data_IF_467740416913
#
_entry.id   IF_467740416913
#
_cell.length_a   1.000
_cell.length_b   1.000
_cell.length_c   1.000
_cell.angle_alpha   90.00
_cell.angle_beta   90.00
_cell.angle_gamma   90.00
#
_symmetry.space_group_name_H-M   'P 1'
#
loop_
_entity.id
_entity.type
_entity.pdbx_description
1 polymer ?
#
# COMPACT_ATOMS: atom_id res chain seq x y z
N UNK A 1 7.64 -26.87 12.69
CA UNK A 1 7.33 -26.19 11.86
C UNK A 1 6.16 -25.06 11.85
N UNK A 2 7.45 -24.10 10.81
CA UNK A 2 7.18 -23.10 10.87
C UNK A 2 6.38 -22.91 9.29
N UNK A 3 4.59 -22.34 9.66
CA UNK A 3 4.00 -22.06 8.75
C UNK A 3 4.86 -20.75 7.91
N UNK A 4 5.30 -21.24 6.96
CA UNK A 4 5.55 -20.16 5.85
C UNK A 4 4.62 -19.59 5.87
N UNK A 5 4.90 -17.87 6.48
CA UNK A 5 4.02 -16.62 5.87
C UNK A 5 4.03 -16.22 4.74
N UNK A 6 3.88 -17.67 3.65
CA UNK A 6 3.08 -17.08 2.24
C UNK A 6 2.59 -16.40 2.37
N UNK A 7 2.41 -15.05 1.85
CA UNK A 7 1.90 -14.08 1.37
C UNK A 7 0.13 -14.06 1.06
N UNK A 8 -0.19 -14.01 2.72
CA UNK A 8 -1.39 -13.52 3.08
C UNK A 8 -1.71 -11.83 2.69
N UNK A 9 -0.59 -11.09 2.76
CA UNK A 9 -0.35 -9.59 2.56
C UNK A 9 -0.95 -9.99 1.06
N UNK A 10 -0.57 -10.97 0.11
CA UNK A 10 -0.60 -10.11 -1.34
C UNK A 10 -1.78 -10.32 -1.84
N UNK A 11 -3.00 -11.24 -0.94
CA UNK A 11 -4.16 -11.16 -0.97
C UNK A 11 -4.74 -9.67 -0.50
N UNK A 12 -4.12 -9.16 0.03
CA UNK A 12 -5.09 -7.68 -0.02
C UNK A 12 -4.17 -6.91 -0.46
N UNK A 13 -5.41 -5.74 -1.16
CA UNK A 13 -5.24 -4.53 -2.03
C UNK A 13 -4.05 -3.89 -1.07
N UNK A 14 -3.69 -2.88 -2.10
CA UNK A 14 -2.36 -1.76 -1.67
C UNK A 14 -3.39 -1.08 -0.61
N UNK A 15 -4.78 -0.59 -0.70
CA UNK A 15 -5.41 0.21 -0.66
C UNK A 15 -5.69 -0.50 1.30
N UNK A 16 -6.32 -1.83 1.21
CA UNK A 16 -6.87 -2.32 2.39
C UNK A 16 -5.95 -2.44 3.55
N UNK A 17 -4.49 -2.82 3.25
CA UNK A 17 -3.33 -3.04 3.92
C UNK A 17 -3.17 -1.40 4.27
N UNK A 18 -2.99 -0.56 3.54
CA UNK A 18 -2.76 0.72 4.04
C UNK A 18 -3.78 1.45 5.06
N UNK A 19 -4.80 0.87 4.99
CA UNK A 19 -6.21 1.13 6.12
C UNK A 19 -6.02 0.15 7.11
N UNK A 20 -5.48 -0.80 6.69
CA UNK A 20 -4.93 -1.80 8.05
C UNK A 20 -4.30 -0.83 9.12
N UNK A 21 -3.38 -1.06 8.41
CA UNK A 21 -1.74 -0.29 9.00
C UNK A 21 -1.99 1.33 9.76
N UNK A 22 -3.00 2.14 8.89
CA UNK A 22 -3.37 3.62 9.84
C UNK A 22 -3.93 2.99 10.94
N UNK A 23 -4.65 2.00 11.09
CA UNK A 23 -5.81 1.47 12.28
C UNK A 23 -4.55 1.15 13.21
N UNK A 24 -4.01 0.03 12.64
CA UNK A 24 -2.97 -0.36 13.80
C UNK A 24 -1.94 0.38 14.52
N UNK A 25 -1.80 1.80 13.49
CA UNK A 25 -0.49 2.79 14.15
C UNK A 25 -1.70 4.08 15.05
N UNK A 26 -2.50 3.96 15.01
CA UNK A 26 -3.86 5.08 15.65
C UNK A 26 -4.44 3.94 16.77
N UNK A 27 -3.97 2.68 17.03
CA UNK A 27 -4.64 2.19 18.26
C UNK A 27 -3.28 2.13 19.25
N UNK A 28 -3.69 1.87 20.42
CA UNK A 28 -3.10 1.53 21.33
C UNK A 28 -2.01 0.17 21.46
N UNK A 29 -0.66 0.38 21.98
CA UNK A 29 0.07 -0.68 21.03
C UNK A 29 -0.26 -1.76 22.31
N UNK A 30 -1.25 -2.00 23.34
CA UNK A 30 -1.31 -2.95 23.94
C UNK A 30 -2.76 -3.77 23.67
N UNK A 31 -3.46 -2.93 22.70
CA UNK A 31 -4.89 -3.38 21.73
C UNK A 31 -4.55 -4.43 20.28
N UNK A 32 -4.97 -5.77 20.60
CA UNK A 32 -4.87 -6.43 19.38
C UNK A 32 -5.96 -6.34 18.43
N UNK A 33 -5.44 -5.51 17.15
CA UNK A 33 -6.52 -5.21 16.26
C UNK A 33 -6.74 -6.37 15.05
N UNK A 34 -7.74 -6.82 15.15
CA UNK A 34 -8.34 -8.02 14.22
C UNK A 34 -9.30 -7.31 12.97
N UNK A 35 -9.23 -8.61 12.26
CA UNK A 35 -10.00 -8.21 10.75
C UNK A 35 -11.87 -8.16 11.48
N UNK A 36 -11.93 -8.51 12.19
CA UNK A 36 -13.41 -7.71 13.06
C UNK A 36 -13.28 -6.27 13.23
N UNK A 37 -12.13 -6.09 13.95
CA UNK A 37 -11.86 -4.45 14.23
C UNK A 37 -11.62 -3.58 13.31
N UNK A 38 -11.15 -3.93 12.39
CA UNK A 38 -10.67 -3.80 10.88
C UNK A 38 -12.12 -3.45 10.47
N UNK A 39 -12.81 -4.06 10.15
CA UNK A 39 -14.72 -4.34 9.28
C UNK A 39 -15.40 -3.08 9.94
N UNK A 40 -15.11 -3.30 11.41
CA UNK A 40 -16.12 -2.29 12.34
C UNK A 40 -15.86 -0.59 11.94
N UNK A 41 -14.93 -0.64 12.00
CA UNK A 41 -13.79 0.47 11.65
C UNK A 41 -14.55 1.03 10.49
N UNK A 42 -14.29 0.22 9.09
CA UNK A 42 -14.31 0.40 7.96
C UNK A 42 -16.15 0.98 7.82
N UNK A 43 -17.18 -0.17 8.50
CA UNK A 43 -18.08 -0.04 8.35
C UNK A 43 -18.50 1.82 8.98
N UNK A 44 -17.93 1.86 10.23
CA UNK A 44 -18.24 3.32 11.18
C UNK A 44 -18.10 4.34 10.37
N UNK A 45 -16.60 4.22 9.60
CA UNK A 45 -16.58 5.12 8.90
C UNK A 45 -17.22 5.34 7.46
N UNK A 46 -17.98 4.13 6.65
CA UNK A 46 -18.79 4.39 5.54
C UNK A 46 -19.90 4.97 5.83
N UNK A 47 -20.47 5.04 6.82
CA UNK A 47 -21.42 5.28 7.80
C UNK A 47 -21.68 6.81 7.95
N UNK A 48 -20.21 7.01 7.94
CA UNK A 48 -19.90 8.85 8.67
C UNK A 48 -20.04 9.46 7.38
N UNK A 49 -19.01 8.66 6.23
CA UNK A 49 -18.88 8.87 5.06
C UNK A 49 -20.37 9.54 3.92
N UNK A 50 -21.41 9.08 4.68
CA UNK A 50 -22.75 9.55 3.73
C UNK A 50 -23.41 10.21 4.34
N UNK A 51 -22.78 11.23 5.44
CA UNK A 51 -23.34 12.26 6.44
C UNK A 51 -22.60 13.66 6.02
N UNK A 52 -21.11 13.28 4.97
CA UNK A 52 -20.30 14.75 5.58
C UNK A 52 -20.47 14.74 3.90
N UNK A 53 -21.17 16.15 3.32
CA UNK A 53 -20.89 16.15 1.79
C UNK A 53 -19.77 16.90 1.63
N UNK A 54 -18.92 16.82 2.62
CA UNK A 54 -17.32 18.02 2.20
C UNK A 54 -16.09 17.02 2.42
N UNK A 55 -15.03 16.86 1.15
CA UNK A 55 -13.82 17.42 1.26
C UNK A 55 -12.87 16.46 1.52
N UNK A 56 -12.01 16.32 0.35
CA UNK A 56 -10.56 16.34 0.18
C UNK A 56 -9.73 15.21 0.86
N UNK A 57 -9.32 13.98 -0.24
CA UNK A 57 -8.65 12.68 0.53
C UNK A 57 -9.74 11.51 0.92
N UNK A 58 -10.88 11.21 0.66
CA UNK A 58 -11.55 10.20 0.42
C UNK A 58 -10.13 9.07 0.00
N UNK A 59 -9.39 8.09 0.66
CA UNK A 59 -9.16 6.94 0.37
C UNK A 59 -10.15 6.20 -0.53
N UNK A 60 -9.78 5.88 -1.32
CA UNK A 60 -11.21 5.20 -1.82
C UNK A 60 -11.61 3.87 -1.04
N UNK A 61 -12.56 4.48 -0.34
CA UNK A 61 -13.71 3.43 0.66
C UNK A 61 -14.65 3.14 -0.22
N UNK A 62 -14.99 1.99 -0.89
CA UNK A 62 -15.69 1.65 -1.63
C UNK A 62 -16.32 0.64 -1.32
N UNK A 63 -17.27 -0.31 -1.96
CA UNK A 63 -18.12 -1.23 -0.98
C UNK A 63 -17.14 -2.39 -1.20
N UNK A 64 -16.56 -2.45 -2.64
CA UNK A 64 -15.12 -3.30 -2.82
C UNK A 64 -14.31 -3.37 -1.86
N UNK A 65 -13.65 -2.46 -0.43
CA UNK A 65 -12.62 -2.49 0.64
C UNK A 65 -13.40 -3.36 1.65
N UNK A 66 -14.76 -3.56 1.66
CA UNK A 66 -15.61 -4.34 2.31
C UNK A 66 -15.31 -5.66 2.14
N UNK A 67 -16.25 -5.90 1.04
CA UNK A 67 -16.22 -6.84 0.10
C UNK A 67 -14.90 -7.30 0.42
N UNK A 68 -14.04 -7.26 -0.27
CA UNK A 68 -12.79 -7.56 -0.05
C UNK A 68 -11.81 -7.94 1.53
N UNK A 69 -12.57 -7.55 2.57
CA UNK A 69 -12.08 -7.52 4.26
C UNK A 69 -13.22 -8.77 3.99
N UNK A 70 -14.42 -8.82 4.05
CA UNK A 70 -15.29 -9.59 3.91
C UNK A 70 -14.76 -11.11 3.71
N UNK A 71 -14.42 -11.11 2.46
CA UNK A 71 -13.27 -12.28 2.04
C UNK A 71 -12.21 -12.65 2.90
N UNK A 72 -11.74 -12.23 3.24
CA UNK A 72 -10.61 -12.04 4.07
C UNK A 72 -10.97 -12.47 5.52
N UNK A 73 -12.05 -12.06 5.93
CA UNK A 73 -13.17 -12.73 6.72
C UNK A 73 -13.23 -14.50 7.03
N UNK A 74 -14.21 -14.34 5.85
CA UNK A 74 -14.45 -15.64 5.46
C UNK A 74 -13.00 -16.61 5.72
N UNK A 75 -12.45 -15.98 4.91
CA UNK A 75 -11.15 -17.35 4.70
C UNK A 75 -10.16 -17.63 5.86
N UNK A 76 -10.04 -16.56 6.30
CA UNK A 76 -8.86 -16.52 7.60
C UNK A 76 -9.34 -16.63 8.92
N UNK A 77 -10.83 -16.38 9.29
CA UNK A 77 -11.92 -16.08 10.29
C UNK A 77 -11.18 -14.65 10.83
N UNK A 78 -12.50 -13.79 11.19
CA UNK A 78 -12.72 -12.75 11.72
C UNK A 78 -12.02 -12.19 13.29
N UNK A 79 -11.24 -13.76 13.90
CA UNK A 79 -9.81 -13.29 14.86
C UNK A 79 -9.08 -13.23 14.39
N UNK A 80 -8.62 -12.99 12.98
CA UNK A 80 -7.30 -12.71 12.43
C UNK A 80 -6.75 -11.59 12.91
N UNK A 81 -5.66 -11.50 13.16
CA UNK A 81 -4.47 -9.98 13.62
C UNK A 81 -4.54 -9.73 12.07
N UNK A 82 -4.72 -8.22 12.32
CA UNK A 82 -4.94 -7.20 11.13
C UNK A 82 -3.83 -6.86 10.77
N UNK A 83 -2.34 -7.01 11.92
CA UNK A 83 -0.55 -6.89 11.40
C UNK A 83 -0.69 -8.09 10.44
N UNK A 84 -1.18 -9.08 10.56
CA UNK A 84 -0.30 -10.00 9.14
C UNK A 84 -0.86 -9.49 7.62
N UNK A 85 -1.88 -8.85 7.55
CA UNK A 85 -2.48 -8.23 6.16
C UNK A 85 -1.61 -6.95 6.19
N UNK A 86 -0.85 -6.30 6.33
CA UNK A 86 -0.10 -5.05 6.17
C UNK A 86 1.25 -5.39 5.46
N UNK A 87 1.21 -5.10 4.07
CA UNK A 87 1.74 -4.89 3.02
C UNK A 87 2.74 -4.23 3.53
N UNK A 88 3.98 -4.54 4.02
CA UNK A 88 5.23 -3.49 3.72
C UNK A 88 5.67 -3.47 3.10
N UNK A 89 5.45 -3.60 1.57
CA UNK A 89 6.05 -3.69 0.14
C UNK A 89 5.38 -2.79 -0.72
N UNK A 90 6.12 -2.03 -1.66
CA UNK A 90 5.24 -1.26 -2.70
C UNK A 90 4.54 -2.16 -3.03
N UNK A 91 4.18 -1.65 -4.44
CA UNK A 91 2.85 -2.48 -5.27
C UNK A 91 4.19 -3.20 -6.30
N UNK A 92 3.32 -3.89 -6.81
CA UNK A 92 4.17 -4.74 -7.90
C UNK A 92 4.85 -3.57 -9.25
N UNK A 93 3.86 -2.84 -9.68
CA UNK A 93 4.59 -1.80 -10.91
C UNK A 93 5.60 -0.82 -10.11
N UNK A 94 4.91 -0.40 -8.91
CA UNK A 94 6.05 0.42 -7.92
C UNK A 94 7.64 -0.07 -7.90
N UNK A 95 7.59 -1.29 -7.63
CA UNK A 95 8.63 -1.95 -7.39
C UNK A 95 9.49 -2.13 -8.97
N UNK A 96 8.63 -2.12 -10.01
CA UNK A 96 9.49 -2.29 -11.11
C UNK A 96 10.04 -0.43 -11.37
N UNK A 97 9.49 0.46 -11.19
CA UNK A 97 9.34 2.15 -11.37
C UNK A 97 10.90 1.86 -10.52
N UNK A 98 10.69 1.77 -8.24
CA UNK A 98 12.05 1.62 -7.56
C UNK A 98 13.01 1.26 -8.62
N UNK A 99 12.81 -0.37 -9.02
CA UNK A 99 13.88 -1.00 -9.22
C UNK A 99 14.79 -0.68 -10.57
N UNK A 100 13.75 0.39 -11.81
CA UNK A 100 14.27 0.55 -12.38
C UNK A 100 15.04 2.28 -12.43
N UNK A 101 14.51 2.83 -10.88
CA UNK A 101 15.49 4.20 -10.52
C UNK A 101 17.13 3.49 -10.28
N UNK A 102 16.78 1.88 -9.32
CA UNK A 102 18.10 1.95 -8.75
C UNK A 102 19.43 1.30 -9.99
N UNK A 103 18.70 0.38 -10.88
CA UNK A 103 19.48 0.27 -12.52
C UNK A 103 20.08 1.66 -12.86
N UNK A 104 18.63 2.75 -13.33
CA UNK A 104 19.08 3.96 -14.02
C UNK A 104 20.01 5.00 -13.24
N UNK A 105 20.71 4.65 -12.12
CA UNK A 105 21.64 5.33 -11.03
C UNK A 105 22.67 4.93 -11.42
N UNK A 106 23.81 5.56 -11.81
CA UNK A 106 25.34 5.13 -11.45
C UNK A 106 25.66 5.36 -10.24
N UNK A 107 24.69 5.70 -9.26
CA UNK A 107 25.44 6.55 -8.38
C UNK A 107 26.05 5.35 -7.07
N UNK A 108 27.06 5.10 -6.31
CA UNK A 108 26.96 3.99 -4.94
C UNK A 108 25.99 4.15 -3.85
N UNK A 109 25.25 5.37 -3.62
CA UNK A 109 24.23 5.60 -2.83
C UNK A 109 22.70 4.54 -3.43
N UNK A 110 22.18 4.10 -2.64
CA UNK A 110 20.95 3.61 -3.02
C UNK A 110 19.86 5.09 -3.09
N UNK A 111 18.91 4.97 -4.24
CA UNK A 111 17.62 6.29 -4.03
C UNK A 111 16.79 5.98 -3.14
N UNK A 112 16.51 7.18 -1.99
CA UNK A 112 15.56 6.97 -1.52
C UNK A 112 13.78 7.57 -2.00
N UNK A 113 13.05 7.39 -1.09
CA UNK A 113 11.83 7.18 -1.83
C UNK A 113 11.57 8.53 -2.02
N UNK A 114 12.31 10.02 -1.70
CA UNK A 114 12.01 11.32 -2.20
C UNK A 114 12.70 11.23 -3.99
N UNK A 115 13.59 10.62 -4.12
CA UNK A 115 14.73 10.28 -5.12
C UNK A 115 13.47 9.59 -6.74
N UNK A 116 12.82 8.42 -6.18
CA UNK A 116 12.16 7.51 -6.81
C UNK A 116 10.94 8.80 -7.01
N UNK A 117 10.38 9.25 -6.32
CA UNK A 117 8.94 10.27 -6.39
C UNK A 117 9.51 11.12 -7.37
N UNK A 118 10.91 12.03 -7.34
CA UNK A 118 11.42 12.78 -8.28
C UNK A 118 11.28 12.05 -9.60
N UNK A 119 11.98 10.90 -9.78
CA UNK A 119 11.88 10.64 -11.18
C UNK A 119 10.53 9.79 -11.83
N UNK A 120 9.51 9.77 -10.60
CA UNK A 120 8.41 9.39 -11.38
C UNK A 120 7.81 10.80 -11.92
N UNK A 121 7.92 11.82 -11.01
CA UNK A 121 7.15 13.16 -11.98
C UNK A 121 8.50 13.69 -13.25
N UNK A 122 9.63 13.51 -13.43
CA UNK A 122 10.03 13.53 -14.76
C UNK A 122 10.06 12.72 -15.63
N UNK A 123 8.86 11.95 -15.35
CA UNK A 123 8.02 11.34 -16.96
C UNK A 123 9.01 9.64 -16.30
N UNK A 124 9.34 9.42 -15.49
CA UNK A 124 10.05 8.17 -15.89
C UNK A 124 8.81 6.79 -15.86
N UNK A 125 7.43 6.96 -15.61
CA UNK A 125 6.35 5.94 -15.71
C UNK A 125 5.63 5.25 -17.35
N UNK A 126 5.50 7.07 -17.50
CA UNK A 126 5.77 7.06 -19.38
C UNK A 126 6.85 6.44 -20.43
N UNK A 127 8.41 6.51 -19.70
CA UNK A 127 9.29 5.81 -20.19
C UNK A 127 9.35 4.42 -20.37
N UNK A 128 8.62 3.78 -18.86
CA UNK A 128 8.63 2.55 -18.51
C UNK A 128 7.23 2.01 -19.67
N UNK A 129 6.35 2.58 -19.91
CA UNK A 129 4.98 2.33 -20.74
C UNK A 129 5.25 1.97 -21.80
N UNK A 130 6.57 3.00 -22.32
CA UNK A 130 7.08 3.56 -24.26
C UNK A 130 8.14 1.76 -23.68
N UNK A 131 8.87 1.51 -23.14
CA UNK A 131 9.85 0.15 -22.81
C UNK A 131 9.37 -0.80 -22.50
N UNK A 132 7.45 -0.97 -22.92
CA UNK A 132 6.97 -2.24 -22.01
C UNK A 132 6.66 -2.56 -20.94
N UNK A 133 7.39 -2.20 -19.78
CA UNK A 133 7.47 -2.86 -18.49
C UNK A 133 6.63 -2.56 -17.60
N UNK A 134 5.87 -1.18 -17.87
CA UNK A 134 4.36 -0.82 -17.06
C UNK A 134 3.03 -1.03 -18.10
N UNK A 135 2.06 -0.93 -17.60
CA UNK A 135 0.62 -0.73 -18.61
C UNK A 135 0.36 0.46 -18.50
N UNK A 136 -0.38 1.21 -19.84
CA UNK A 136 -1.10 2.12 -19.58
C UNK A 136 -2.21 3.10 -18.86
N UNK A 137 -1.95 1.98 -18.02
CA UNK A 137 -3.46 2.65 -16.93
C UNK A 137 -2.65 2.10 -15.40
N UNK A 138 -1.24 1.53 -15.41
CA UNK A 138 -0.66 1.69 -13.69
C UNK A 138 0.42 3.13 -13.93
N UNK A 139 0.37 4.11 -14.09
CA UNK A 139 1.11 5.32 -14.19
C UNK A 139 0.25 5.77 -13.26
N UNK A 140 -0.85 6.19 -13.38
CA UNK A 140 -1.65 7.07 -12.93
C UNK A 140 -1.87 6.91 -11.37
N UNK A 141 -1.51 5.67 -10.64
CA UNK A 141 -1.58 5.25 -9.26
C UNK A 141 -0.13 5.41 -8.96
N UNK A 142 0.87 5.47 -9.59
CA UNK A 142 2.39 5.50 -9.29
C UNK A 142 2.78 6.85 -8.48
N UNK A 143 2.06 7.86 -8.69
CA UNK A 143 2.66 9.08 -7.87
C UNK A 143 1.72 8.75 -6.57
N UNK A 144 0.21 9.02 -6.20
CA UNK A 144 -0.53 8.68 -5.52
C UNK A 144 0.36 7.68 -4.60
N UNK A 145 1.06 6.41 -4.93
CA UNK A 145 1.55 5.41 -4.02
C UNK A 145 2.94 5.90 -3.28
N UNK A 146 3.74 6.85 -4.13
CA UNK A 146 5.32 6.81 -3.68
C UNK A 146 5.08 8.10 -2.82
N UNK A 147 3.70 9.20 -3.00
CA UNK A 147 3.47 9.93 -1.79
C UNK A 147 2.72 9.08 -0.95
N UNK A 148 2.30 8.44 -0.58
CA UNK A 148 1.53 7.40 0.45
C UNK A 148 2.73 6.57 1.20
N UNK A 149 4.17 6.21 0.63
CA UNK A 149 5.30 6.06 0.93
C UNK A 149 6.00 6.70 2.07
N UNK A 150 6.18 8.19 1.18
CA UNK A 150 7.02 9.04 1.56
C UNK A 150 6.56 9.30 2.83
N UNK A 151 5.15 9.58 3.06
CA UNK A 151 4.11 10.08 4.14
C UNK A 151 4.32 8.80 5.44
N UNK A 152 4.45 7.91 4.86
CA UNK A 152 4.64 6.80 5.89
C UNK A 152 5.74 6.39 6.65
N UNK A 153 7.10 6.65 5.60
CA UNK A 153 8.45 6.36 6.13
C UNK A 153 9.20 7.40 6.33
N UNK A 154 8.84 8.33 5.54
CA UNK A 154 9.62 9.46 5.33
C UNK A 154 10.48 9.44 4.06
N UNK A 155 10.47 10.95 3.22
CA UNK A 155 11.22 10.99 2.11
C UNK A 155 12.66 10.12 2.20
N UNK A 156 13.69 10.60 3.29
CA UNK A 156 14.68 9.93 3.53
C UNK A 156 14.88 7.85 3.52
N UNK A 157 13.76 7.47 3.41
CA UNK A 157 14.06 6.51 3.67
C UNK A 157 14.18 5.58 2.47
N UNK A 158 14.85 4.47 2.14
CA UNK A 158 15.52 3.96 1.17
C UNK A 158 14.91 3.02 0.68
N UNK A 159 14.47 3.17 -0.60
CA UNK A 159 13.35 2.81 -1.56
C UNK A 159 13.42 1.50 -1.97
N UNK A 160 15.01 0.67 -2.21
CA UNK A 160 15.10 -0.85 -2.05
C UNK A 160 14.57 -1.41 -0.78
N UNK A 161 14.58 -0.89 0.25
CA UNK A 161 13.77 -1.51 1.55
C UNK A 161 12.26 -1.76 1.48
N UNK A 162 11.55 -1.20 0.08
CA UNK A 162 10.37 -1.55 -0.32
C UNK A 162 9.77 -2.33 -1.51
N UNK A 163 11.20 -2.95 -2.32
CA UNK A 163 11.00 -3.43 -3.29
C UNK A 163 10.52 -4.90 -2.83
N UNK A 164 9.51 -5.58 -3.41
CA UNK A 164 9.16 -6.86 -3.63
C UNK A 164 9.76 -7.60 -4.11
N UNK A 165 10.85 -8.35 -4.46
CA UNK A 165 11.30 -9.49 -5.35
C UNK A 165 10.43 -10.49 -5.33
N UNK A 166 9.78 -10.58 -6.91
CA UNK A 166 8.80 -11.93 -6.85
C UNK A 166 9.97 -12.74 -7.90
#
# INVERSE_FOLDING_TARGET
MIRNPIDVSTRVSSNLSALIETRLNTADPEEYVTLAVIRDYLTDMLSAAFTETEHIHHFDINDSLLDELDALIEEFGETALASDFVQNSASEPMSRVIDAVINSRDQDTPPTLEAVREAIAMGLPARLVGDGVLDEDEDDALLAEIDALINRHGGDALAEEFLRYE
#
